data_IF_057800517281
#
_entry.id   IF_057800517281
#
_cell.length_a   1.000
_cell.length_b   1.000
_cell.length_c   1.000
_cell.angle_alpha   90.00
_cell.angle_beta   90.00
_cell.angle_gamma   90.00
#
_symmetry.space_group_name_H-M   'P 1'
#
loop_
_entity.id
_entity.type
_entity.pdbx_description
1 polymer ?
#
# COMPACT_ATOMS: atom_id res chain seq x y z
N UNK A 1 -1.52 21.36 2.53
CA UNK A 1 -1.61 20.67 1.37
C UNK A 1 -1.03 19.11 1.18
N UNK A 2 -2.21 18.56 2.04
CA UNK A 2 -1.56 16.84 2.02
C UNK A 2 -1.88 16.14 0.88
N UNK A 3 -0.77 16.19 0.00
CA UNK A 3 -0.39 15.39 -1.45
C UNK A 3 -0.94 14.18 -1.34
N UNK A 4 -2.03 13.66 -2.08
CA UNK A 4 -2.65 12.53 -1.73
C UNK A 4 -1.45 11.37 -2.64
N UNK A 5 -0.66 10.20 -1.90
CA UNK A 5 -0.07 10.02 -2.76
C UNK A 5 -0.26 8.29 -3.79
N UNK A 6 -0.21 8.40 -5.01
CA UNK A 6 -0.37 7.38 -5.25
C UNK A 6 0.82 6.33 -5.90
N UNK A 7 0.65 4.92 -5.38
CA UNK A 7 1.35 4.52 -5.95
C UNK A 7 1.61 3.67 -7.59
N UNK A 8 1.21 4.21 -8.65
CA UNK A 8 0.83 4.53 -9.97
C UNK A 8 2.54 5.77 -10.16
N UNK A 9 2.06 6.30 -9.05
CA UNK A 9 3.28 7.55 -9.65
C UNK A 9 4.43 7.47 -9.23
N UNK A 10 4.78 6.93 -7.84
CA UNK A 10 5.84 6.31 -7.36
C UNK A 10 7.34 5.75 -8.37
N UNK A 11 8.44 5.76 -8.50
CA UNK A 11 9.59 5.30 -9.19
C UNK A 11 9.53 4.31 -8.70
N UNK A 12 9.44 3.15 -9.70
CA UNK A 12 9.93 1.57 -9.44
C UNK A 12 11.38 1.74 -9.74
N UNK A 13 12.19 1.17 -8.62
CA UNK A 13 13.58 0.76 -8.88
C UNK A 13 14.09 -0.70 -9.09
N UNK A 14 12.89 -1.02 -8.80
CA UNK A 14 13.51 -2.62 -9.11
C UNK A 14 11.88 -3.88 -8.96
N UNK A 15 12.04 -4.53 -9.96
CA UNK A 15 10.87 -5.18 -10.01
C UNK A 15 11.36 -6.62 -10.43
N UNK A 16 10.99 -7.82 -10.11
CA UNK A 16 10.63 -9.02 -10.30
C UNK A 16 9.18 -9.60 -10.13
N UNK A 17 8.86 -9.99 -11.27
CA UNK A 17 7.83 -11.22 -11.06
C UNK A 17 7.54 -12.21 -10.41
N UNK A 18 6.53 -12.38 -9.65
CA UNK A 18 6.17 -13.65 -9.12
C UNK A 18 6.82 -14.93 -10.36
N UNK A 19 6.99 -16.31 -9.49
CA UNK A 19 7.62 -16.86 -10.77
C UNK A 19 6.76 -18.38 -9.62
N UNK A 20 6.20 -19.56 -9.76
CA UNK A 20 6.10 -21.04 -8.78
C UNK A 20 7.16 -21.11 -8.12
N UNK A 21 8.19 -20.67 -8.10
CA UNK A 21 9.50 -20.98 -6.99
C UNK A 21 9.68 -19.86 -6.23
N UNK A 22 9.48 -18.70 -6.84
CA UNK A 22 10.24 -17.47 -6.81
C UNK A 22 9.00 -16.17 -6.13
N UNK A 23 9.15 -16.01 -5.06
CA UNK A 23 8.26 -14.63 -4.76
C UNK A 23 8.64 -13.47 -5.20
N UNK A 24 7.14 -12.97 -5.97
CA UNK A 24 7.14 -11.51 -6.64
C UNK A 24 7.56 -10.35 -6.09
N UNK A 25 8.96 -9.36 -5.81
CA UNK A 25 9.35 -8.38 -5.28
C UNK A 25 8.97 -6.98 -6.49
N UNK A 26 8.74 -6.04 -5.89
CA UNK A 26 8.49 -4.67 -6.38
C UNK A 26 8.91 -3.26 -5.24
N UNK A 27 10.00 -2.95 -5.74
CA UNK A 27 10.74 -1.60 -4.56
C UNK A 27 10.56 -0.42 -5.17
N UNK A 28 10.13 0.13 -4.75
CA UNK A 28 9.29 1.73 -4.92
C UNK A 28 10.17 2.74 -3.76
N UNK A 29 10.64 3.87 -4.84
CA UNK A 29 11.07 4.85 -4.05
C UNK A 29 10.22 6.08 -3.77
N UNK A 30 9.78 6.32 -2.42
CA UNK A 30 8.54 7.49 -1.82
C UNK A 30 9.63 8.87 -1.51
N UNK A 31 9.82 10.07 -2.17
CA UNK A 31 11.08 10.93 -1.90
C UNK A 31 10.70 11.45 -1.02
N UNK A 32 11.15 11.87 0.09
CA UNK A 32 11.56 12.40 1.18
C UNK A 32 11.24 11.08 2.49
N UNK A 33 10.64 9.62 1.49
CA UNK A 33 10.67 8.72 2.70
C UNK A 33 11.27 7.68 2.50
N UNK A 34 12.23 7.13 1.51
CA UNK A 34 12.93 6.34 1.64
C UNK A 34 12.30 5.36 0.49
N UNK A 35 12.97 3.82 0.74
CA UNK A 35 12.80 3.07 -0.37
C UNK A 35 11.40 2.34 0.48
N UNK A 36 10.55 1.29 -0.34
CA UNK A 36 9.46 0.66 0.29
C UNK A 36 9.17 -0.85 -0.77
N UNK A 37 9.57 -2.07 -0.54
CA UNK A 37 9.52 -3.08 -1.27
C UNK A 37 7.79 -3.57 -1.03
N UNK A 38 7.58 -4.37 -1.98
CA UNK A 38 6.42 -5.16 -1.93
C UNK A 38 6.55 -6.51 -2.73
N UNK A 39 6.25 -7.50 -0.98
CA UNK A 39 6.97 -8.90 -1.54
C UNK A 39 5.61 -9.84 -1.65
N UNK A 40 5.20 -10.32 -2.81
CA UNK A 40 4.11 -11.12 -3.09
C UNK A 40 4.89 -12.55 -3.12
N UNK A 41 4.32 -13.26 -1.74
CA UNK A 41 4.87 -14.71 -1.27
C UNK A 41 4.06 -15.46 -2.05
N UNK A 42 2.73 -15.72 -2.15
CA UNK A 42 2.10 -16.38 -2.68
C UNK A 42 1.19 -15.43 -3.55
N UNK A 43 0.10 -16.17 -4.50
CA UNK A 43 -0.94 -15.42 -5.45
C UNK A 43 -1.54 -14.77 -4.15
N UNK A 44 -1.86 -13.24 -4.09
CA UNK A 44 -2.74 -13.19 -3.39
C UNK A 44 -2.53 -13.05 -1.51
N UNK A 45 -1.30 -12.76 -1.63
CA UNK A 45 -0.63 -12.85 -0.19
C UNK A 45 0.45 -11.89 -0.47
N UNK A 46 0.13 -10.29 0.00
CA UNK A 46 1.40 -9.46 -0.13
C UNK A 46 1.79 -9.14 1.13
N UNK A 47 3.11 -8.91 1.39
CA UNK A 47 3.79 -8.04 2.52
C UNK A 47 4.35 -6.73 1.73
N UNK A 48 4.14 -5.61 2.87
CA UNK A 48 4.90 -3.76 2.58
C UNK A 48 5.61 -3.99 3.17
N UNK A 49 6.98 -3.58 2.85
CA UNK A 49 7.85 -3.20 3.60
C UNK A 49 8.78 -1.76 3.63
N UNK A 50 9.70 -1.16 4.78
CA UNK A 50 10.28 0.20 4.69
C UNK A 50 11.23 -0.49 4.74
N UNK A 51 12.38 -0.06 3.87
CA UNK A 51 14.02 0.22 4.51
C UNK A 51 14.47 0.88 5.59
N UNK A 52 15.02 0.32 6.52
CA UNK A 52 15.62 1.13 7.84
C UNK A 52 17.29 1.08 7.85
N UNK A 53 17.57 1.65 8.93
CA UNK A 53 19.46 1.51 9.04
C UNK A 53 19.33 -0.18 9.42
N UNK A 54 18.24 -1.00 9.75
CA UNK A 54 18.09 -2.46 10.51
C UNK A 54 18.41 -3.15 9.26
N UNK A 55 17.47 -3.01 7.95
CA UNK A 55 16.93 -3.36 7.21
C UNK A 55 15.64 -3.36 6.82
N UNK A 56 14.96 -4.17 6.26
CA UNK A 56 13.69 -4.73 6.01
C UNK A 56 12.44 -4.65 7.19
N UNK A 57 11.70 -3.55 7.06
CA UNK A 57 10.92 -4.09 8.11
C UNK A 57 9.06 -4.15 7.82
N UNK A 58 8.84 -4.67 8.02
CA UNK A 58 7.52 -5.07 8.17
C UNK A 58 6.46 -3.88 8.50
N UNK A 59 5.25 -3.24 7.67
CA UNK A 59 4.84 -2.75 7.73
C UNK A 59 3.26 -2.70 8.21
N UNK A 60 2.66 -3.94 6.51
CA UNK A 60 1.50 -4.25 6.41
C UNK A 60 1.83 -5.68 5.75
N UNK A 61 0.82 -6.30 6.34
CA UNK A 61 0.76 -7.98 5.62
C UNK A 61 -1.00 -7.73 5.09
N UNK A 62 -1.09 -8.40 4.12
CA UNK A 62 -2.54 -8.26 3.08
C UNK A 62 -2.26 -9.87 2.60
N UNK A 63 -3.88 -10.87 2.61
CA UNK A 63 -4.14 -11.33 2.65
C UNK A 63 -5.24 -11.72 1.54
N UNK A 64 -5.64 -12.87 1.44
CA UNK A 64 -6.90 -12.94 0.24
C UNK A 64 -7.85 -12.13 0.48
N UNK A 65 -8.50 -12.06 1.94
CA UNK A 65 -9.71 -11.38 2.09
C UNK A 65 -9.29 -9.70 2.17
N UNK A 66 -8.16 -9.17 1.76
CA UNK A 66 -8.07 -7.74 1.77
C UNK A 66 -8.16 -7.66 -0.35
N UNK A 67 -9.08 -8.31 -0.90
CA UNK A 67 -8.88 -8.39 -2.20
C UNK A 67 -7.86 -7.62 -3.45
N UNK A 68 -6.56 -7.66 -2.68
CA UNK A 68 -5.57 -7.13 -3.57
C UNK A 68 -4.94 -8.01 -4.22
N UNK A 69 -4.79 -7.23 -5.33
CA UNK A 69 -4.28 -8.64 -6.99
C UNK A 69 -2.91 -8.54 -7.20
N UNK A 70 -2.99 -7.37 -6.67
CA UNK A 70 -1.42 -6.83 -7.09
C UNK A 70 -0.75 -5.93 -6.48
N UNK A 71 0.75 -6.26 -6.89
CA UNK A 71 1.97 -5.58 -5.84
C UNK A 71 1.64 -3.97 -5.64
N UNK A 72 1.25 -3.57 -6.94
CA UNK A 72 0.88 -1.66 -7.27
C UNK A 72 -0.14 -1.35 -5.67
N UNK A 73 -1.85 -2.40 -6.06
CA UNK A 73 -2.67 -2.14 -4.87
C UNK A 73 -2.42 -2.29 -3.61
N UNK A 74 -1.57 -3.35 -3.10
CA UNK A 74 -0.76 -3.57 -1.75
C UNK A 74 0.18 -1.85 -1.36
N UNK A 75 0.88 -1.28 -2.31
CA UNK A 75 1.49 -0.32 -2.00
C UNK A 75 -0.06 1.01 -1.83
N UNK A 76 -0.73 0.58 -2.36
CA UNK A 76 -1.82 1.73 -2.48
C UNK A 76 -2.31 1.95 -1.38
N UNK A 77 -2.82 0.53 -0.88
CA UNK A 77 -3.89 -0.08 0.60
C UNK A 77 -2.48 0.99 1.67
N UNK A 78 -1.21 0.75 1.74
CA UNK A 78 -0.60 1.37 2.56
C UNK A 78 -0.74 2.63 2.31
N UNK A 79 -0.69 3.50 1.16
CA UNK A 79 -0.43 4.79 1.30
C UNK A 79 -1.89 5.26 1.94
N UNK A 80 -2.87 4.60 1.46
CA UNK A 80 -4.25 4.76 2.13
C UNK A 80 -4.30 4.95 2.95
N UNK A 81 -3.64 3.76 3.99
CA UNK A 81 -3.87 4.14 5.50
C UNK A 81 -3.14 5.43 6.53
N UNK A 82 -1.78 5.65 5.62
CA UNK A 82 -1.17 6.70 5.82
C UNK A 82 -1.85 8.23 5.76
N UNK A 83 -2.79 8.51 5.18
CA UNK A 83 -3.41 9.24 4.55
C UNK A 83 -4.93 9.01 4.37
N UNK A 84 -5.78 9.29 5.79
CA UNK A 84 -6.89 8.73 6.30
C UNK A 84 -7.53 10.08 5.99
N UNK A 85 -8.37 9.46 4.74
CA UNK A 85 -9.48 10.07 3.88
C UNK A 85 -10.17 11.22 4.79
N UNK A 86 -10.19 12.51 4.25
CA UNK A 86 -11.04 13.82 5.46
C UNK A 86 -12.07 12.94 5.42
N UNK A 87 -12.96 12.64 6.27
CA UNK A 87 -14.38 12.32 6.55
C UNK A 87 -14.83 12.77 5.05
N UNK A 88 -15.89 12.00 4.84
CA UNK A 88 -16.98 12.14 4.17
C UNK A 88 -18.18 12.42 5.17
N UNK A 89 -18.40 13.83 5.25
CA UNK A 89 -19.47 14.30 6.39
C UNK A 89 -20.84 13.99 6.04
N UNK A 90 -20.92 12.87 6.08
CA UNK A 90 -22.33 12.43 6.07
C UNK A 90 -23.13 13.05 7.18
N UNK A 91 -23.16 14.66 7.07
CA UNK A 91 -24.54 15.51 7.82
C UNK A 91 -25.54 15.49 6.99
N UNK A 92 -26.29 14.50 7.25
CA UNK A 92 -27.95 14.87 7.50
C UNK A 92 -28.54 14.09 8.50
N UNK A 93 -28.29 14.65 9.44
CA UNK A 93 -28.58 14.36 10.53
C UNK A 93 -29.94 15.83 10.79
N UNK A 94 -30.77 15.69 10.46
CA UNK A 94 -31.90 16.68 10.48
C UNK A 94 -33.12 16.21 9.21
N UNK A 95 -34.44 15.62 10.00
CA UNK A 95 -35.63 16.30 10.58
C UNK A 95 -36.58 15.24 10.91
N UNK A 96 -36.56 14.97 11.89
CA UNK A 96 -37.82 14.35 12.48
C UNK A 96 -37.89 16.00 13.92
N UNK A 97 -39.35 16.50 13.43
CA UNK A 97 -40.04 16.62 14.93
C UNK A 97 -41.46 16.98 13.87
N UNK A 98 -42.51 16.53 14.62
CA UNK A 98 -43.99 16.85 14.50
C UNK A 98 -44.44 17.56 13.25
#
# INVERSE_FOLDING_TARGET
>A
MTVVLRASQLPVKYQRLHETHRSGLTIYEVAGSGLYRVLELNRGEFTVETLTQFGWTTLIKLDEQDKVSTALEAMQTWLDIQTPARNVQQEEGSEGDD
#
